data_IF_560683171996
#
_entry.id   IF_560683171996
#
_cell.length_a   1.000
_cell.length_b   1.000
_cell.length_c   1.000
_cell.angle_alpha   90.00
_cell.angle_beta   90.00
_cell.angle_gamma   90.00
#
_symmetry.space_group_name_H-M   'P 1'
#
loop_
_entity.id
_entity.type
_entity.pdbx_description
1 polymer ?
#
# COMPACT_ATOMS: atom_id res chain seq x y z
N UNK A 1 4.91 2.44 -2.78
CA UNK A 1 5.32 1.55 -1.71
C UNK A 1 5.42 0.17 -1.85
N UNK A 2 6.13 -0.66 -1.31
CA UNK A 2 6.24 -1.93 -1.40
C UNK A 2 4.85 -2.71 -0.54
N UNK A 3 3.87 -2.31 -1.99
CA UNK A 3 2.19 -3.22 -1.78
C UNK A 3 2.70 -4.01 -3.07
N UNK A 4 3.38 -5.05 -3.34
CA UNK A 4 2.84 -6.06 -5.00
C UNK A 4 1.98 -5.80 -5.47
N UNK A 5 1.34 -5.21 -6.55
CA UNK A 5 0.35 -6.07 -7.35
C UNK A 5 -0.16 -7.00 -7.34
N UNK A 6 -1.37 -7.14 -6.59
CA UNK A 6 -2.25 -8.30 -6.72
C UNK A 6 -3.24 -8.28 -7.68
N UNK A 7 -3.09 -9.52 -8.47
CA UNK A 7 -4.59 -9.45 -9.59
C UNK A 7 -5.73 -9.43 -9.12
N UNK A 8 -5.99 -10.04 -7.76
CA UNK A 8 -7.34 -10.00 -7.24
C UNK A 8 -7.63 -9.39 -5.85
N UNK A 9 -6.74 -8.63 -5.59
CA UNK A 9 -6.83 -7.38 -4.60
C UNK A 9 -7.26 -7.87 -2.98
N UNK A 10 -5.93 -8.17 -2.42
CA UNK A 10 -6.22 -8.41 -0.96
C UNK A 10 -6.56 -8.47 -0.30
N UNK A 11 -7.73 -7.02 -0.34
CA UNK A 11 -8.54 -6.15 0.60
C UNK A 11 -9.88 -7.06 1.06
N UNK A 12 -10.32 -8.34 0.46
CA UNK A 12 -11.33 -8.73 0.91
C UNK A 12 -10.79 -10.02 1.77
N UNK A 13 -11.11 -9.71 2.97
CA UNK A 13 -10.74 -10.45 4.40
C UNK A 13 -10.60 -9.57 5.68
N UNK A 14 -10.55 -8.19 5.48
CA UNK A 14 -9.69 -7.34 6.89
C UNK A 14 -8.54 -7.84 7.37
N UNK A 15 -8.09 -8.36 6.46
CA UNK A 15 -6.48 -8.92 7.29
C UNK A 15 -5.47 -7.94 6.92
N UNK A 16 -4.96 -7.45 7.53
CA UNK A 16 -3.76 -6.55 7.54
C UNK A 16 -2.33 -6.90 7.80
N UNK A 17 -1.11 -7.53 7.16
CA UNK A 17 0.24 -7.65 7.69
C UNK A 17 1.04 -6.53 7.46
N UNK A 18 1.79 -6.44 7.99
CA UNK A 18 3.33 -6.05 8.04
C UNK A 18 4.37 -6.51 8.30
N UNK A 19 5.43 -5.90 7.32
CA UNK A 19 6.83 -7.15 7.17
C UNK A 19 7.40 -6.39 8.09
N UNK A 20 7.77 -7.34 9.65
CA UNK A 20 8.08 -6.57 10.90
C UNK A 20 9.54 -6.09 10.31
N UNK A 21 10.32 -6.31 9.37
CA UNK A 21 11.41 -5.80 9.18
C UNK A 21 11.75 -4.30 8.72
N UNK A 22 10.57 -3.75 8.23
CA UNK A 22 10.02 -2.21 8.30
C UNK A 22 10.52 -1.23 9.41
N UNK A 23 11.18 -2.19 10.32
CA UNK A 23 11.37 -1.26 11.55
C UNK A 23 12.57 -1.59 12.18
N UNK A 24 13.20 -2.50 11.84
CA UNK A 24 14.69 -3.51 12.52
C UNK A 24 15.92 -3.86 11.16
N UNK A 25 15.07 -4.31 10.22
CA UNK A 25 16.25 -5.10 8.87
C UNK A 25 16.23 -3.90 7.80
N UNK A 26 14.88 -3.10 7.17
CA UNK A 26 14.98 -2.07 6.12
C UNK A 26 14.01 -1.01 6.78
N UNK A 27 14.81 -0.33 7.72
CA UNK A 27 13.57 0.37 8.45
C UNK A 27 13.03 1.85 7.46
N UNK A 28 11.91 1.82 7.48
CA UNK A 28 11.02 2.59 6.45
C UNK A 28 11.31 4.24 7.39
N UNK A 29 11.14 5.49 6.76
CA UNK A 29 11.29 6.49 7.50
C UNK A 29 9.73 6.78 8.20
N UNK A 30 9.66 7.59 9.17
CA UNK A 30 8.45 7.55 10.18
C UNK A 30 7.28 8.40 9.04
N UNK A 31 7.67 8.62 8.27
CA UNK A 31 6.46 9.13 7.22
C UNK A 31 6.15 8.33 6.16
N UNK A 32 6.48 7.54 5.80
CA UNK A 32 6.64 6.18 5.04
C UNK A 32 5.79 5.15 5.92
N UNK A 33 6.54 4.76 6.99
CA UNK A 33 5.92 3.74 7.46
C UNK A 33 4.38 4.26 8.21
N UNK A 34 4.10 5.14 8.78
CA UNK A 34 2.72 5.36 8.69
C UNK A 34 1.77 5.64 8.13
N UNK A 35 2.54 6.13 6.92
CA UNK A 35 1.57 6.05 5.39
C UNK A 35 1.34 4.42 5.01
N UNK A 36 2.63 3.46 4.92
CA UNK A 36 1.91 2.15 4.62
C UNK A 36 0.90 1.57 5.49
N UNK A 37 0.97 2.30 6.93
CA UNK A 37 0.13 1.81 8.11
C UNK A 37 -0.90 1.88 7.26
N UNK A 38 -1.99 3.16 7.10
CA UNK A 38 -2.43 3.91 6.90
C UNK A 38 -3.10 2.95 5.91
N UNK A 39 -2.46 3.31 4.53
CA UNK A 39 -2.66 2.11 3.25
C UNK A 39 -3.46 0.86 3.33
N UNK A 40 -2.12 -0.05 4.19
CA UNK A 40 -2.90 -1.64 4.24
C UNK A 40 -4.35 -1.21 4.88
N UNK A 41 -4.69 -0.45 5.97
CA UNK A 41 -5.90 -0.29 6.65
C UNK A 41 -7.06 -0.26 5.74
N UNK A 42 -6.83 0.88 4.79
CA UNK A 42 -7.72 1.40 3.99
C UNK A 42 -7.83 0.58 2.58
N UNK A 43 -7.50 -0.74 2.43
CA UNK A 43 -7.11 -1.77 1.80
C UNK A 43 -8.31 -2.89 2.40
N UNK A 44 -7.85 -3.12 3.54
CA UNK A 44 -9.34 -3.89 4.61
C UNK A 44 -10.18 -3.36 4.31
N UNK A 45 -10.38 -1.73 4.13
CA UNK A 45 -11.93 -1.70 4.28
C UNK A 45 -12.78 -1.64 2.42
N UNK A 46 -11.83 -1.54 1.55
CA UNK A 46 -12.17 -2.06 0.09
C UNK A 46 -11.71 -1.35 -0.85
N UNK A 47 -10.75 -0.26 -0.07
CA UNK A 47 -10.47 0.67 -1.18
C UNK A 47 -8.77 0.38 -2.10
N UNK A 48 -9.22 0.50 -2.74
CA UNK A 48 -7.95 0.29 -4.12
C UNK A 48 -6.99 0.89 -4.85
N UNK A 49 -5.95 0.94 -5.77
CA UNK A 49 -5.39 1.88 -6.51
C UNK A 49 -6.25 2.01 -7.82
N UNK A 50 -7.40 2.59 -7.79
CA UNK A 50 -7.77 2.95 -8.93
C UNK A 50 -7.44 3.91 -10.09
N UNK A 51 -6.38 4.46 -9.37
CA UNK A 51 -6.24 5.69 -10.18
C UNK A 51 -4.28 5.61 -10.01
N UNK A 52 -3.64 5.30 -10.76
CA UNK A 52 -2.47 4.67 -10.95
C UNK A 52 -1.85 5.80 -11.86
N UNK A 53 -0.62 6.66 -11.36
CA UNK A 53 -0.34 7.86 -12.06
C UNK A 53 1.17 6.75 -12.30
N UNK A 54 1.39 6.54 -13.21
CA UNK A 54 2.40 5.57 -13.07
C UNK A 54 3.67 6.04 -13.39
N UNK A 55 3.87 7.40 -14.11
CA UNK A 55 4.93 7.99 -14.97
C UNK A 55 5.16 9.45 -14.19
N UNK A 56 3.95 9.99 -12.98
CA UNK A 56 4.16 11.27 -12.15
C UNK A 56 3.71 12.29 -12.81
N UNK A 57 2.72 12.34 -13.90
CA UNK A 57 2.36 13.63 -14.74
C UNK A 57 1.12 13.94 -14.22
N UNK A 58 0.43 13.53 -13.05
CA UNK A 58 -0.82 14.00 -12.73
C UNK A 58 -2.22 13.92 -13.78
N UNK A 59 -2.00 12.47 -14.43
CA UNK A 59 -2.95 12.16 -14.67
C UNK A 59 -2.84 10.69 -14.59
N UNK A 60 -3.97 9.66 -14.94
CA UNK A 60 -4.54 8.41 -14.56
C UNK A 60 -4.33 7.55 -15.75
N UNK A 61 -3.44 6.65 -15.59
CA UNK A 61 -3.35 5.76 -16.92
C UNK A 61 -4.55 4.62 -16.78
N UNK A 62 -5.41 4.11 -17.70
CA UNK A 62 -6.30 3.05 -17.99
C UNK A 62 -6.59 2.15 -17.31
#
# INVERSE_FOLDING_TARGET
>A
MPCPWQPDGLGRGGLVIYNSEYWTGWPLSKAHLTNTIVHEVLHALGLDHPNTDLDGDGTVEP
#
